data_IF_592561672891
#
_entry.id   IF_592561672891
#
_cell.length_a   1.000
_cell.length_b   1.000
_cell.length_c   1.000
_cell.angle_alpha   90.00
_cell.angle_beta   90.00
_cell.angle_gamma   90.00
#
_symmetry.space_group_name_H-M   'P 1'
#
loop_
_entity.id
_entity.type
_entity.pdbx_description
1 polymer ?
#
# COMPACT_ATOMS: atom_id res chain seq x y z
N UNK A 1 -11.83 -15.79 25.45
CA UNK A 1 -12.06 -14.35 26.23
C UNK A 1 -13.24 -13.20 25.33
N UNK A 2 -14.11 -12.61 25.66
CA UNK A 2 -14.29 -11.47 25.21
C UNK A 2 -13.63 -10.28 25.01
N UNK A 3 -13.10 -9.92 23.97
CA UNK A 3 -11.89 -9.39 23.76
C UNK A 3 -13.10 -8.30 23.06
N UNK A 4 -12.62 -6.54 24.38
CA UNK A 4 -13.24 -5.21 24.21
C UNK A 4 -12.49 -4.32 23.36
N UNK A 5 -11.14 -4.58 23.27
CA UNK A 5 -10.40 -3.90 22.94
C UNK A 5 -8.81 -4.29 22.27
N UNK A 6 -8.75 -3.74 20.92
CA UNK A 6 -7.95 -4.23 19.95
C UNK A 6 -7.13 -3.10 19.26
N UNK A 7 -5.86 -2.97 19.35
CA UNK A 7 -5.03 -2.12 18.08
C UNK A 7 -4.26 -2.84 17.34
N UNK A 8 -4.62 -2.15 16.14
CA UNK A 8 -4.12 -2.63 14.67
C UNK A 8 -2.94 -1.70 14.04
N UNK A 9 -1.99 -2.10 13.90
CA UNK A 9 -0.86 -1.60 13.30
C UNK A 9 -0.91 -1.97 11.74
N UNK A 10 -0.91 -1.07 11.24
CA UNK A 10 -0.92 -1.63 9.37
C UNK A 10 0.14 -0.92 8.48
N UNK A 11 1.24 -1.73 8.17
CA UNK A 11 1.96 -0.99 6.92
C UNK A 11 1.46 -0.15 5.74
N UNK A 12 1.94 0.86 5.35
CA UNK A 12 1.84 1.37 4.18
C UNK A 12 2.01 0.22 3.04
N UNK A 13 1.83 0.21 1.60
CA UNK A 13 1.93 -0.38 0.74
C UNK A 13 2.42 0.36 -0.51
N UNK A 14 2.88 -0.37 -1.18
CA UNK A 14 3.30 0.33 -2.96
C UNK A 14 2.77 -0.82 -3.86
N UNK A 15 1.48 -0.19 -4.51
CA UNK A 15 0.86 -1.85 -5.43
C UNK A 15 1.05 -1.54 -6.77
N UNK A 16 1.82 -2.57 -7.85
CA UNK A 16 2.23 -2.05 -9.00
C UNK A 16 3.84 -2.53 -8.81
N UNK A 17 4.50 -2.13 -8.60
CA UNK A 17 5.98 -2.00 -8.46
C UNK A 17 6.49 -1.81 -9.57
N UNK A 18 6.23 -1.12 -10.83
CA UNK A 18 6.40 -1.40 -11.96
C UNK A 18 5.50 -2.18 -13.15
N UNK A 19 6.02 -3.02 -13.28
CA UNK A 19 5.17 -3.69 -14.74
C UNK A 19 4.30 -4.57 -14.13
N UNK A 20 4.20 -4.85 -12.87
CA UNK A 20 3.10 -5.78 -11.98
C UNK A 20 1.95 -5.24 -11.49
N UNK A 21 1.00 -4.68 -12.53
CA UNK A 21 0.19 -4.02 -12.62
C UNK A 21 -1.14 -4.88 -12.34
N UNK A 22 -1.93 -4.74 -10.68
CA UNK A 22 -3.41 -5.09 -10.29
C UNK A 22 -2.46 -6.69 -9.82
N UNK A 23 -1.35 -6.83 -9.86
CA UNK A 23 -0.88 -8.55 -9.30
C UNK A 23 0.28 -8.13 -8.55
N UNK A 24 1.31 -7.36 -8.60
CA UNK A 24 2.11 -6.79 -7.36
C UNK A 24 1.93 -6.02 -6.24
N UNK A 25 2.79 -6.52 -4.90
CA UNK A 25 2.47 -5.25 -4.13
C UNK A 25 3.63 -5.67 -3.25
N UNK A 26 4.36 -4.50 -2.68
CA UNK A 26 5.17 -4.71 -1.32
C UNK A 26 4.47 -3.95 -0.15
N UNK A 27 4.90 -4.31 1.15
CA UNK A 27 4.38 -3.33 2.26
C UNK A 27 5.91 -2.74 2.63
N UNK A 28 5.55 -1.21 3.23
CA UNK A 28 6.40 -0.24 3.56
C UNK A 28 6.74 -0.06 5.32
N UNK A 29 7.79 0.18 6.07
CA UNK A 29 8.14 0.50 6.62
C UNK A 29 7.90 2.20 7.13
N UNK A 30 6.27 1.95 6.96
CA UNK A 30 5.82 3.56 7.21
C UNK A 30 4.02 2.57 7.71
N UNK A 31 3.58 2.84 8.69
CA UNK A 31 2.60 2.37 9.35
C UNK A 31 1.32 3.90 10.01
N UNK A 32 -0.05 3.24 10.20
CA UNK A 32 -1.50 3.57 10.36
C UNK A 32 -1.44 2.96 11.84
N UNK A 33 -2.03 3.38 12.56
CA UNK A 33 -2.19 2.85 14.03
C UNK A 33 -3.86 2.99 14.32
N UNK A 34 -4.71 1.76 14.28
CA UNK A 34 -5.85 2.06 14.76
C UNK A 34 -6.39 0.69 16.07
N UNK A 35 -6.92 1.68 17.00
CA UNK A 35 -7.37 1.14 18.48
C UNK A 35 -9.00 0.97 18.11
N UNK A 36 -9.92 -0.21 18.10
CA UNK A 36 -10.67 -0.38 18.03
C UNK A 36 -11.64 -0.91 19.34
N UNK A 37 -12.32 -0.11 20.21
CA UNK A 37 -13.16 -0.28 21.44
C UNK A 37 -14.29 -0.68 21.17
N UNK A 38 -14.87 -1.72 21.91
CA UNK A 38 -16.45 -1.93 21.81
C UNK A 38 -17.07 -1.29 23.23
N UNK A 39 -18.06 -0.46 22.50
CA UNK A 39 -19.10 0.56 23.52
C UNK A 39 -20.19 0.31 23.44
N UNK A 40 -21.17 0.36 24.44
CA UNK A 40 -22.55 -0.17 24.31
C UNK A 40 -23.62 0.07 23.11
N UNK A 41 -23.35 0.93 22.57
CA UNK A 41 -24.11 1.18 21.60
C UNK A 41 -23.25 2.82 20.43
N UNK A 42 -23.67 3.00 19.45
CA UNK A 42 -22.93 3.78 18.30
C UNK A 42 -21.90 3.72 17.84
N UNK A 43 -21.47 4.71 17.27
CA UNK A 43 -19.60 4.80 16.44
C UNK A 43 -19.48 6.13 16.72
N UNK A 44 -18.19 5.98 17.31
CA UNK A 44 -17.47 7.10 17.57
C UNK A 44 -15.97 6.98 16.65
N UNK A 45 -15.55 7.79 16.24
CA UNK A 45 -14.48 8.37 15.63
C UNK A 45 -13.68 9.59 15.46
N UNK A 46 -12.60 8.57 15.77
CA UNK A 46 -11.35 9.93 15.80
C UNK A 46 -9.77 9.80 15.37
N UNK A 47 -9.13 10.81 15.15
CA UNK A 47 -7.78 10.83 14.88
C UNK A 47 -7.05 11.98 14.85
N UNK A 48 -5.35 11.51 14.26
CA UNK A 48 -4.95 12.69 14.17
C UNK A 48 -3.62 12.35 13.19
N UNK A 49 -2.95 13.26 12.93
CA UNK A 49 -1.81 12.51 12.00
C UNK A 49 -2.06 13.31 10.46
N UNK A 50 -1.48 12.56 9.56
CA UNK A 50 -1.72 13.22 7.98
C UNK A 50 -3.21 12.74 7.63
N UNK A 51 -4.15 13.86 7.29
CA UNK A 51 -5.54 13.73 6.71
C UNK A 51 -6.48 13.08 8.34
N UNK A 52 -6.24 13.51 8.92
CA UNK A 52 -7.24 12.81 10.09
C UNK A 52 -8.67 13.78 9.95
N UNK A 53 -8.13 15.25 9.59
CA UNK A 53 -9.95 16.74 9.88
C UNK A 53 -10.62 15.86 8.60
N UNK A 54 -10.28 14.71 7.45
CA UNK A 54 -11.07 15.16 6.55
C UNK A 54 -11.69 13.26 6.22
N UNK A 55 -11.11 12.79 7.89
CA UNK A 55 -11.83 11.15 7.89
C UNK A 55 -13.77 11.45 7.96
N UNK A 56 -14.18 10.52 6.86
CA UNK A 56 -15.25 10.43 7.05
C UNK A 56 -15.46 9.55 8.73
N UNK A 57 -16.89 10.12 8.94
CA UNK A 57 -17.49 9.66 10.65
C UNK A 57 -18.82 8.68 10.64
N UNK A 58 -18.80 7.76 11.40
CA UNK A 58 -19.97 6.74 11.43
C UNK A 58 -19.21 5.71 10.49
N UNK A 59 -20.94 4.80 9.99
CA UNK A 59 -20.38 4.13 8.73
C UNK A 59 -19.68 4.08 7.72
N UNK A 60 -19.13 5.34 7.11
CA UNK A 60 -18.64 6.24 6.29
C UNK A 60 -17.24 5.79 6.11
N UNK A 61 -16.80 5.71 7.50
CA UNK A 61 -15.44 5.49 7.93
C UNK A 61 -15.37 3.91 7.40
N UNK A 62 -13.82 3.87 6.52
CA UNK A 62 -13.47 2.85 6.16
C UNK A 62 -13.41 1.62 6.71
N UNK A 63 -12.58 2.48 8.29
CA UNK A 63 -12.15 1.14 8.96
C UNK A 63 -13.08 0.86 9.64
N UNK A 64 -14.20 1.54 9.88
CA UNK A 64 -16.07 1.47 10.77
C UNK A 64 -16.34 0.46 9.84
N UNK A 65 -16.54 0.61 8.50
CA UNK A 65 -17.95 -0.29 7.13
C UNK A 65 -16.81 -1.54 7.34
N UNK A 66 -15.81 -1.60 7.06
CA UNK A 66 -14.86 -2.76 7.18
C UNK A 66 -15.23 -3.55 8.10
N UNK A 67 -15.04 -3.20 9.53
CA UNK A 67 -15.34 -3.94 10.49
C UNK A 67 -16.56 -4.73 10.88
N UNK A 68 -17.78 -3.94 10.45
CA UNK A 68 -18.84 -3.87 10.63
C UNK A 68 -19.42 -4.58 9.41
N UNK A 69 -18.91 -4.95 8.11
CA UNK A 69 -18.71 -6.24 7.59
C UNK A 69 -18.25 -7.37 7.26
N UNK A 70 -17.31 -7.85 8.47
CA UNK A 70 -16.61 -9.10 8.93
C UNK A 70 -17.47 -9.07 10.03
N UNK A 71 -17.65 -8.65 10.83
CA UNK A 71 -18.51 -8.51 12.23
C UNK A 71 -20.26 -9.16 11.90
N UNK A 72 -21.03 -8.65 11.44
CA UNK A 72 -22.60 -9.33 10.22
C UNK A 72 -22.45 -10.41 10.25
N UNK A 73 -21.33 -10.34 8.87
CA UNK A 73 -20.87 -11.50 8.30
C UNK A 73 -20.67 -12.76 9.36
N UNK A 74 -20.07 -12.68 10.50
CA UNK A 74 -19.87 -13.97 11.61
C UNK A 74 -21.01 -13.76 12.40
N UNK A 75 -21.75 -13.16 12.49
CA UNK A 75 -22.90 -12.85 13.58
C UNK A 75 -22.27 -12.66 15.12
N UNK A 76 -21.57 -11.35 15.07
CA UNK A 76 -21.27 -10.71 16.10
C UNK A 76 -22.98 -9.89 16.71
N UNK A 77 -22.71 -10.33 18.12
CA UNK A 77 -23.28 -9.71 19.16
C UNK A 77 -23.57 -7.96 18.46
N UNK A 78 -24.86 -7.35 18.85
CA UNK A 78 -25.08 -6.48 18.24
C UNK A 78 -24.12 -5.39 19.22
N UNK A 79 -23.14 -4.58 19.14
CA UNK A 79 -22.34 -3.26 19.79
C UNK A 79 -22.13 -2.42 18.62
N UNK A 80 -21.78 -1.16 20.07
CA UNK A 80 -21.10 0.00 18.90
C UNK A 80 -19.74 -0.07 19.35
N UNK A 81 -19.10 0.66 18.48
CA UNK A 81 -17.42 0.79 18.44
C UNK A 81 -16.92 2.11 18.65
N UNK A 82 -15.78 2.26 19.09
CA UNK A 82 -15.06 3.56 19.35
C UNK A 82 -13.79 3.37 18.02
N UNK A 83 -13.77 4.25 17.24
CA UNK A 83 -12.24 3.85 16.36
C UNK A 83 -11.70 4.97 16.79
N UNK A 84 -9.96 4.90 17.09
CA UNK A 84 -9.46 6.21 16.67
C UNK A 84 -7.76 5.80 16.30
N UNK A 85 -7.27 6.93 15.04
CA UNK A 85 -6.61 6.31 14.55
C UNK A 85 -5.52 7.33 14.87
N UNK A 86 -4.11 6.47 14.36
CA UNK A 86 -2.86 7.69 14.47
C UNK A 86 -2.47 7.25 12.87
N UNK A 87 -2.60 8.41 11.95
CA UNK A 87 -2.21 8.62 10.58
C UNK A 87 -0.91 9.01 10.28
N UNK A 88 -0.22 8.23 9.70
CA UNK A 88 1.44 8.46 8.98
C UNK A 88 1.12 8.18 7.29
N UNK A 89 0.40 7.40 7.20
CA UNK A 89 0.30 7.15 5.67
C UNK A 89 -0.41 8.36 4.76
N UNK A 90 0.04 8.99 4.13
CA UNK A 90 -0.40 10.15 3.65
C UNK A 90 -1.49 9.42 2.49
N UNK A 91 -2.93 10.21 2.87
CA UNK A 91 -4.34 9.93 2.18
C UNK A 91 -4.26 10.07 0.47
N UNK A 92 -5.02 9.36 -0.28
CA UNK A 92 -5.24 9.44 -1.69
C UNK A 92 -3.79 9.99 -2.18
N UNK A 93 -2.53 9.33 -1.91
CA UNK A 93 -1.63 9.75 -2.73
C UNK A 93 -0.69 8.07 -3.18
N UNK A 94 -1.00 7.17 -3.25
CA UNK A 94 -1.05 5.75 -3.79
C UNK A 94 0.54 4.84 -2.59
N UNK A 95 -0.03 5.18 -1.46
CA UNK A 95 0.72 4.57 0.01
C UNK A 95 -0.48 3.45 0.21
N UNK A 96 -1.60 3.17 -0.52
CA UNK A 96 -2.33 2.05 -0.02
C UNK A 96 -2.97 3.13 1.60
N UNK A 97 -2.94 4.05 1.87
CA UNK A 97 -3.90 4.06 2.90
C UNK A 97 -5.08 3.83 3.22
N UNK A 98 -5.58 4.05 2.02
CA UNK A 98 -7.36 3.31 2.02
C UNK A 98 -7.32 1.94 2.75
N UNK A 99 -6.61 1.08 2.14
CA UNK A 99 -6.37 -0.26 2.32
C UNK A 99 -5.92 -0.63 3.94
N UNK A 100 -4.98 0.80 4.26
CA UNK A 100 -4.63 0.35 5.52
C UNK A 100 -6.16 0.25 6.69
N UNK A 101 -7.02 1.23 6.33
CA UNK A 101 -8.11 1.37 7.32
C UNK A 101 -9.02 -0.21 6.90
N UNK A 102 -8.90 -0.32 5.94
CA UNK A 102 -9.96 -1.48 4.85
C UNK A 102 -9.41 -2.86 6.19
N UNK A 103 -8.07 -3.07 5.96
CA UNK A 103 -7.54 -3.77 6.65
C UNK A 103 -7.52 -3.77 8.37
N UNK A 104 -7.44 -2.34 9.00
CA UNK A 104 -7.23 -2.54 10.16
C UNK A 104 -8.66 -2.61 10.32
N UNK A 105 -10.26 -2.25 9.98
CA UNK A 105 -11.10 -2.74 10.53
C UNK A 105 -11.47 -4.26 10.33
N UNK A 106 -11.05 -4.91 9.43
CA UNK A 106 -11.58 -6.63 9.00
C UNK A 106 -10.40 -7.21 10.18
N UNK A 107 -8.99 -6.85 10.42
CA UNK A 107 -8.11 -8.08 11.23
C UNK A 107 -8.90 -7.38 12.83
N UNK A 108 -9.32 -6.43 13.10
CA UNK A 108 -9.97 -6.18 14.64
C UNK A 108 -11.18 -6.54 14.38
N UNK A 109 -12.25 -6.92 13.63
CA UNK A 109 -13.16 -7.61 14.23
C UNK A 109 -13.12 -9.01 14.18
N UNK A 110 -11.72 -9.65 13.00
CA UNK A 110 -11.51 -10.99 13.09
C UNK A 110 -10.53 -11.38 14.72
N UNK A 111 -10.29 -10.49 15.05
CA UNK A 111 -9.60 -10.72 16.15
C UNK A 111 -10.58 -10.58 17.53
N UNK A 112 -11.94 -9.66 17.66
CA UNK A 112 -12.77 -9.51 18.62
C UNK A 112 -13.56 -11.00 18.33
N UNK A 113 -13.87 -11.98 17.27
CA UNK A 113 -15.07 -12.62 16.85
C UNK A 113 -13.84 -14.17 17.35
N UNK A 114 -12.57 -14.03 18.03
CA UNK A 114 -11.81 -15.00 18.02
C UNK A 114 -11.21 -15.44 16.68
N UNK A 115 -11.06 -15.07 15.96
CA UNK A 115 -9.91 -15.46 14.77
C UNK A 115 -10.45 -16.32 14.12
N UNK A 116 -12.20 -15.90 13.59
CA UNK A 116 -12.40 -17.11 12.79
C UNK A 116 -11.63 -17.25 11.46
N UNK A 117 -11.36 -16.13 11.05
CA UNK A 117 -10.40 -16.28 9.75
C UNK A 117 -8.65 -15.95 9.74
N UNK A 118 -8.34 -16.98 8.82
CA UNK A 118 -6.86 -17.02 8.73
C UNK A 118 -6.55 -15.70 7.78
N UNK A 119 -5.20 -14.92 7.75
CA UNK A 119 -4.69 -13.99 7.20
C UNK A 119 -4.90 -14.18 5.55
N UNK A 120 -4.61 -15.51 4.94
CA UNK A 120 -4.63 -15.51 3.26
C UNK A 120 -6.46 -15.59 3.39
N UNK A 121 -7.34 -15.67 4.26
CA UNK A 121 -8.88 -15.46 4.24
C UNK A 121 -9.11 -14.09 3.95
N UNK A 122 -8.12 -13.48 4.73
CA UNK A 122 -8.95 -12.03 5.19
C UNK A 122 -7.88 -11.24 3.86
N UNK A 123 -7.00 -11.60 3.48
CA UNK A 123 -7.02 -11.24 2.05
C UNK A 123 -8.14 -11.06 1.29
N UNK A 124 -8.87 -12.07 1.07
CA UNK A 124 -9.66 -12.45 -0.33
C UNK A 124 -11.01 -10.95 0.55
N UNK A 125 -11.31 -11.04 2.12
CA UNK A 125 -12.41 -10.35 2.22
C UNK A 125 -12.16 -9.09 2.26
N UNK A 126 -10.41 -8.70 2.21
CA UNK A 126 -10.62 -7.08 1.59
C UNK A 126 -10.05 -6.72 0.61
N UNK A 127 -9.95 -7.67 -0.29
CA UNK A 127 -9.96 -7.46 -1.90
C UNK A 127 -11.47 -7.31 -2.16
N UNK A 128 -12.46 -8.09 -1.84
CA UNK A 128 -13.68 -7.62 -2.35
C UNK A 128 -14.10 -6.59 -1.52
N UNK A 129 -13.63 -5.42 -0.71
CA UNK A 129 -14.30 -4.51 -0.41
C UNK A 129 -13.37 -3.34 -0.94
N UNK A 130 -11.99 -3.93 -1.67
CA UNK A 130 -11.05 -2.78 -2.37
C UNK A 130 -11.18 -3.19 -3.49
N UNK A 131 -11.31 -3.88 -3.96
CA UNK A 131 -11.23 -4.13 -5.83
C UNK A 131 -10.27 -4.85 -6.44
N UNK A 132 -9.23 -4.55 -5.19
CA UNK A 132 -7.65 -5.21 -6.14
C UNK A 132 -6.94 -5.69 -4.81
N UNK A 133 -5.82 -6.88 -4.94
CA UNK A 133 -5.36 -7.30 -3.93
C UNK A 133 -3.52 -6.72 -3.75
N UNK A 134 -3.43 -5.85 -4.51
CA UNK A 134 -1.44 -4.92 -4.45
C UNK A 134 -1.93 -4.34 -3.50
N UNK A 135 -2.49 -3.95 -2.85
CA UNK A 135 -2.38 -2.97 -1.05
C UNK A 135 -2.79 -3.81 -0.10
N UNK A 136 -4.25 -4.89 -0.68
CA UNK A 136 -4.38 -5.29 1.12
C UNK A 136 -3.71 -6.51 1.35
N UNK A 137 -3.12 -7.41 0.31
CA UNK A 137 -2.35 -8.08 0.05
C UNK A 137 -1.02 -7.95 1.22
N UNK A 138 -0.27 -7.23 0.79
CA UNK A 138 1.17 -6.79 1.38
C UNK A 138 1.12 -6.27 2.94
N UNK A 139 -0.22 -5.24 2.76
CA UNK A 139 -0.78 -4.74 3.96
C UNK A 139 -0.67 -5.90 5.33
N UNK A 140 -1.57 -6.99 5.10
CA UNK A 140 -1.97 -7.62 5.77
C UNK A 140 -1.13 -8.99 6.07
N UNK A 141 0.27 -9.27 4.91
CA UNK A 141 1.08 -10.06 4.68
C UNK A 141 2.61 -10.08 5.46
N UNK A 142 2.50 -8.41 5.00
CA UNK A 142 3.92 -8.49 4.99
C UNK A 142 4.90 -8.81 3.78
N UNK A 143 6.36 -8.27 3.46
CA UNK A 143 6.77 -8.79 2.41
C UNK A 143 6.27 -7.95 1.13
N UNK A 144 6.51 -8.67 -0.45
CA UNK A 144 5.84 -8.62 -1.26
C UNK A 144 5.30 -9.74 -1.51
N UNK A 145 4.11 -8.84 -2.27
CA UNK A 145 3.32 -10.08 -2.81
C UNK A 145 2.93 -10.35 -4.23
N UNK A 146 3.07 -11.28 -5.10
CA UNK A 146 2.33 -11.70 -6.15
C UNK A 146 0.91 -12.45 -5.94
N UNK A 147 -0.56 -11.54 -6.27
CA UNK A 147 -1.59 -11.85 -6.33
C UNK A 147 -2.08 -12.48 -7.94
N UNK A 148 -3.12 -13.55 -7.57
CA UNK A 148 -3.78 -13.57 -8.63
C UNK A 148 -5.20 -13.34 -8.04
N UNK A 149 -6.66 -13.13 -8.62
CA UNK A 149 -7.85 -13.42 -8.34
C UNK A 149 -8.07 -14.50 -9.18
N UNK A 150 -8.98 -15.55 -8.43
CA UNK A 150 -9.18 -16.93 -8.90
C UNK A 150 -10.85 -16.80 -8.46
N UNK A 151 -11.87 -16.70 -9.56
CA UNK A 151 -13.28 -16.87 -9.40
C UNK A 151 -13.38 -15.38 -8.16
N UNK A 152 -13.77 -16.01 -6.84
CA UNK A 152 -14.43 -15.21 -6.17
C UNK A 152 -12.91 -15.28 -4.62
N UNK A 153 -11.96 -16.12 -5.15
CA UNK A 153 -11.08 -15.91 -4.35
C UNK A 153 -9.34 -15.53 -4.79
N UNK A 154 -8.90 -14.56 -3.50
CA UNK A 154 -7.31 -14.41 -3.99
C UNK A 154 -6.31 -15.37 -3.57
N UNK A 155 -5.40 -15.65 -4.38
CA UNK A 155 -4.16 -16.34 -3.95
C UNK A 155 -2.91 -15.72 -4.20
N UNK A 156 -2.25 -15.47 -3.16
CA UNK A 156 -1.42 -14.71 -2.76
C UNK A 156 -0.08 -15.66 -2.52
N UNK A 157 1.10 -15.28 -2.93
CA UNK A 157 2.35 -16.03 -2.72
C UNK A 157 3.22 -14.46 -2.03
N UNK A 158 3.82 -14.63 -0.87
CA UNK A 158 4.02 -13.76 -0.34
C UNK A 158 5.98 -14.47 -0.35
N UNK A 159 7.14 -13.19 -0.49
CA UNK A 159 8.25 -13.75 -0.18
C UNK A 159 9.18 -12.23 0.04
N UNK A 160 10.03 -12.24 0.23
CA UNK A 160 11.23 -11.48 0.90
C UNK A 160 12.08 -11.38 -0.29
N UNK A 161 12.53 -10.07 -0.57
CA UNK A 161 13.92 -10.03 -1.21
C UNK A 161 15.20 -10.57 -1.03
N UNK A 162 16.10 -11.90 -2.12
CA UNK A 162 16.94 -12.25 -1.52
C UNK A 162 18.21 -11.15 -0.23
N UNK A 163 18.41 -10.35 -0.57
CA UNK A 163 19.25 -8.83 -0.26
C UNK A 163 18.43 -8.02 0.03
N UNK A 164 18.84 -7.31 0.98
CA UNK A 164 18.47 -5.61 1.46
C UNK A 164 18.33 -4.86 0.50
N UNK A 165 17.07 -4.41 0.80
CA UNK A 165 16.48 -3.13 -0.82
C UNK A 165 16.33 -1.92 0.06
N UNK A 166 17.17 -1.07 -0.21
CA UNK A 166 16.47 0.65 0.53
C UNK A 166 15.55 1.32 -0.91
N UNK A 167 14.67 1.93 -0.22
CA UNK A 167 13.42 2.58 -1.13
C UNK A 167 13.62 4.30 -0.41
N UNK A 168 13.51 4.85 -1.35
CA UNK A 168 13.19 6.27 -1.11
C UNK A 168 11.59 6.60 -2.06
N UNK A 169 10.61 6.94 -0.73
CA UNK A 169 9.25 7.53 -1.56
C UNK A 169 9.15 8.85 -1.36
N UNK A 170 8.91 9.19 -2.51
CA UNK A 170 8.60 10.80 -2.64
C UNK A 170 7.23 11.25 -2.64
N UNK A 171 6.50 12.00 -2.15
CA UNK A 171 4.97 12.04 -1.96
C UNK A 171 5.11 14.30 -2.24
N UNK A 172 4.37 13.93 -3.74
CA UNK A 172 4.16 15.14 -4.29
C UNK A 172 2.78 15.92 -3.10
N UNK A 173 2.86 17.11 -3.35
CA UNK A 173 1.19 17.90 -2.75
C UNK A 173 0.19 17.75 -4.19
N UNK A 174 0.51 16.57 -4.75
CA UNK A 174 -1.04 16.47 -6.09
C UNK A 174 -1.49 15.53 -5.17
N UNK A 175 -2.92 15.88 -5.89
CA UNK A 175 -4.15 14.91 -5.42
C UNK A 175 -4.46 13.84 -6.92
N UNK A 176 -4.07 12.94 -7.05
CA UNK A 176 -4.48 11.15 -8.27
C UNK A 176 -5.50 10.71 -7.55
N UNK A 177 -6.39 10.50 -7.73
CA UNK A 177 -7.75 9.29 -7.96
C UNK A 177 -7.08 8.43 -8.16
N UNK A 178 -7.92 7.03 -7.81
CA UNK A 178 -7.71 6.09 -8.36
C UNK A 178 -8.00 5.75 -9.27
N UNK A 179 -9.87 6.43 -9.58
CA UNK A 179 -10.35 6.22 -10.69
C UNK A 179 -10.28 7.18 -11.56
N UNK A 180 -9.10 8.22 -11.68
CA UNK A 180 -8.70 9.13 -12.86
C UNK A 180 -7.69 8.66 -13.10
N UNK A 181 -6.59 7.66 -12.11
CA UNK A 181 -5.96 7.10 -12.59
C UNK A 181 -6.00 5.60 -13.33
N UNK A 182 -7.09 5.38 -13.11
CA UNK A 182 -7.95 4.33 -14.49
C UNK A 182 -8.32 4.42 -15.35
N UNK A 183 -8.96 5.57 -15.48
CA UNK A 183 -9.82 6.44 -16.54
C UNK A 183 -8.85 6.50 -17.57
N UNK A 184 -7.65 7.00 -17.69
CA UNK A 184 -6.93 7.04 -18.75
C UNK A 184 -5.86 5.81 -19.23
N UNK A 185 -6.31 4.37 -18.99
CA UNK A 185 -5.87 2.99 -19.67
C UNK A 185 -6.99 3.36 -20.47
N UNK A 186 -5.89 2.43 -21.79
CA UNK A 186 -6.49 2.33 -22.66
C UNK A 186 -7.31 0.88 -22.32
N UNK A 187 -8.43 0.52 -23.43
CA UNK A 187 -8.90 -0.17 -23.53
C UNK A 187 -7.94 -1.48 -23.64
N UNK A 188 -7.52 -1.22 -25.15
CA UNK A 188 -6.79 -2.54 -25.68
C UNK A 188 -4.88 -1.26 -25.72
N UNK A 189 -4.30 -2.96 -26.04
CA UNK A 189 -2.94 -2.70 -25.55
C UNK A 189 -1.99 -3.30 -26.69
N UNK A 190 -1.11 -2.89 -27.45
CA UNK A 190 -0.34 -3.66 -28.64
C UNK A 190 0.09 -5.04 -27.52
N UNK A 191 -0.05 -6.14 -28.47
CA UNK A 191 0.25 -7.07 -28.17
C UNK A 191 2.20 -7.16 -27.65
N UNK A 192 2.96 -6.60 -28.51
CA UNK A 192 4.30 -6.48 -28.15
C UNK A 192 4.56 -5.36 -26.55
N UNK A 193 3.53 -4.64 -26.14
CA UNK A 193 3.76 -3.82 -25.18
C UNK A 193 3.65 -5.05 -23.61
N UNK A 194 2.41 -5.83 -24.07
CA UNK A 194 2.10 -6.94 -22.98
C UNK A 194 2.67 -8.06 -23.15
N UNK A 195 3.87 -8.15 -23.75
CA UNK A 195 5.00 -9.11 -23.99
C UNK A 195 6.16 -8.06 -22.91
N UNK A 196 6.02 -6.75 -23.31
CA UNK A 196 7.09 -6.10 -22.71
C UNK A 196 6.98 -6.27 -21.41
N UNK A 197 6.08 -5.49 -20.67
CA UNK A 197 5.66 -5.76 -19.64
C UNK A 197 5.50 -7.33 -18.35
N UNK A 198 5.15 -8.03 -19.06
CA UNK A 198 4.84 -9.17 -18.56
C UNK A 198 6.13 -10.06 -18.46
N UNK A 199 7.15 -9.52 -19.24
CA UNK A 199 8.77 -10.18 -19.40
C UNK A 199 9.38 -9.75 -18.17
N UNK A 200 9.26 -8.01 -18.06
CA UNK A 200 9.94 -7.41 -16.91
C UNK A 200 9.13 -7.77 -15.53
N UNK A 201 7.99 -8.05 -15.32
CA UNK A 201 7.52 -8.53 -13.96
C UNK A 201 7.60 -9.75 -13.54
N UNK A 202 8.02 -10.92 -14.76
CA UNK A 202 8.54 -11.84 -14.65
C UNK A 202 10.25 -11.73 -13.74
N UNK A 203 10.87 -11.08 -14.74
CA UNK A 203 12.28 -11.11 -14.60
C UNK A 203 12.58 -10.26 -12.68
N UNK A 204 11.26 -8.99 -12.81
CA UNK A 204 11.44 -8.69 -11.25
C UNK A 204 11.67 -9.29 -10.34
N UNK A 205 10.02 -10.19 -10.25
CA UNK A 205 10.40 -10.88 -9.29
C UNK A 205 11.32 -12.36 -9.10
N UNK A 206 11.76 -12.94 -10.40
CA UNK A 206 12.89 -13.81 -10.27
C UNK A 206 13.86 -12.89 -10.06
N UNK A 207 14.42 -11.95 -10.10
CA UNK A 207 15.58 -10.98 -9.64
C UNK A 207 15.70 -10.87 -7.86
N UNK A 208 14.37 -10.24 -7.09
CA UNK A 208 14.01 -9.85 -6.30
C UNK A 208 14.78 -11.21 -5.24
N UNK A 209 13.78 -12.55 -6.06
CA UNK A 209 13.80 -13.94 -4.94
C UNK A 209 15.49 -14.26 -5.48
N UNK A 210 16.10 -14.23 -6.02
CA UNK A 210 17.82 -14.73 -6.44
C UNK A 210 18.64 -13.69 -5.80
N UNK A 211 18.63 -12.22 -6.10
CA UNK A 211 19.31 -11.13 -5.54
C UNK A 211 20.03 -10.73 -6.48
N UNK A 212 19.87 -11.07 -8.01
CA UNK A 212 20.62 -10.52 -9.17
C UNK A 212 19.61 -8.82 -9.45
N UNK A 213 19.77 -8.03 -9.05
CA UNK A 213 19.82 -6.43 -8.48
C UNK A 213 20.14 -5.49 -10.15
N UNK A 214 21.10 -5.98 -10.55
CA UNK A 214 21.70 -5.57 -11.97
C UNK A 214 20.19 -5.51 -13.00
N UNK A 215 19.37 -6.44 -12.96
CA UNK A 215 18.18 -6.11 -14.00
C UNK A 215 16.91 -5.24 -12.78
N UNK A 216 17.19 -4.87 -12.51
CA UNK A 216 16.22 -4.02 -11.22
C UNK A 216 16.05 -2.76 -12.39
N UNK A 217 17.14 -2.17 -13.30
CA UNK A 217 16.63 -1.02 -14.08
C UNK A 217 15.68 -1.66 -14.93
N UNK A 218 16.16 -2.35 -15.98
CA UNK A 218 15.15 -2.68 -17.21
C UNK A 218 13.75 -3.28 -16.57
N UNK A 219 14.08 -4.22 -15.46
CA UNK A 219 12.79 -4.80 -14.74
C UNK A 219 11.99 -4.45 -14.54
N UNK A 220 11.84 -2.96 -13.88
CA UNK A 220 10.94 -2.29 -13.67
C UNK A 220 10.37 -1.36 -14.04
N UNK A 221 10.53 -1.21 -15.56
CA UNK A 221 10.01 -0.08 -16.42
C UNK A 221 8.92 -1.34 -16.82
N UNK A 222 7.85 -0.18 -17.51
CA UNK A 222 6.66 -0.83 -17.58
C UNK A 222 5.93 -0.03 -19.04
N UNK A 223 5.19 -0.54 -19.61
CA UNK A 223 3.98 -0.04 -20.75
C UNK A 223 2.77 -0.40 -20.79
N UNK A 224 2.13 -0.79 -19.28
CA UNK A 224 0.87 -0.86 -19.41
C UNK A 224 0.08 0.08 -18.68
N UNK A 225 0.59 0.70 -17.46
CA UNK A 225 -0.05 2.25 -16.67
C UNK A 225 0.82 2.74 -17.06
N UNK A 226 2.01 3.01 -16.41
CA UNK A 226 3.01 4.36 -16.71
C UNK A 226 2.72 5.38 -17.43
N UNK A 227 3.10 4.78 -18.35
CA UNK A 227 2.86 5.64 -19.40
C UNK A 227 1.96 6.60 -19.68
N UNK A 228 0.40 6.46 -19.59
CA UNK A 228 -0.72 6.53 -19.25
C UNK A 228 -0.81 7.42 -18.16
N UNK A 229 -0.68 7.02 -17.19
CA UNK A 229 -0.54 7.74 -15.62
C UNK A 229 0.65 9.29 -15.96
N UNK A 230 1.96 8.82 -16.07
CA UNK A 230 3.06 10.10 -16.12
C UNK A 230 2.27 11.53 -16.49
N UNK A 231 1.48 11.82 -17.03
CA UNK A 231 0.89 12.99 -17.83
C UNK A 231 0.08 13.67 -16.67
N UNK A 232 -0.43 12.46 -15.68
CA UNK A 232 -1.60 13.19 -14.60
C UNK A 232 -0.67 13.55 -13.54
N UNK A 233 0.84 13.53 -13.36
CA UNK A 233 1.97 14.01 -12.26
C UNK A 233 2.90 14.94 -12.87
N UNK A 234 2.53 15.90 -13.33
CA UNK A 234 3.63 16.61 -13.61
C UNK A 234 5.08 16.72 -12.77
N UNK A 235 6.46 16.78 -13.72
CA UNK A 235 7.25 16.44 -12.71
C UNK A 235 7.93 14.98 -13.10
N UNK A 236 6.70 14.22 -13.00
CA UNK A 236 7.37 12.87 -12.49
C UNK A 236 8.45 12.13 -13.55
N UNK A 237 8.10 12.57 -15.02
CA UNK A 237 8.89 11.70 -15.91
C UNK A 237 10.03 12.05 -15.79
N UNK A 238 10.76 13.73 -15.40
CA UNK A 238 11.85 14.11 -15.06
C UNK A 238 12.65 13.69 -13.78
N UNK A 239 11.20 13.35 -12.68
CA UNK A 239 12.11 12.35 -11.57
C UNK A 239 12.47 11.45 -11.15
N UNK A 240 11.23 10.48 -12.45
CA UNK A 240 12.05 9.05 -12.51
C UNK A 240 13.10 9.13 -13.40
N UNK A 241 13.61 9.66 -14.03
CA UNK A 241 15.29 9.93 -15.31
C UNK A 241 15.72 10.48 -13.82
N UNK A 242 15.77 11.23 -13.44
CA UNK A 242 16.88 11.96 -12.23
C UNK A 242 17.32 10.82 -10.76
N UNK A 243 16.10 10.12 -10.52
CA UNK A 243 16.60 9.38 -9.41
C UNK A 243 17.85 8.17 -10.50
N UNK A 244 17.34 8.08 -12.02
CA UNK A 244 18.40 6.60 -12.03
C UNK A 244 19.46 7.55 -12.41
N UNK A 245 19.91 8.67 -13.13
CA UNK A 245 20.78 9.01 -13.09
C UNK A 245 21.39 9.34 -11.86
N UNK A 246 20.76 9.54 -10.86
CA UNK A 246 21.36 9.77 -9.40
C UNK A 246 21.83 8.59 -8.98
N UNK A 247 21.78 7.31 -9.25
CA UNK A 247 22.10 5.81 -8.85
C UNK A 247 21.22 5.03 -8.62
N UNK A 248 19.89 5.18 -8.68
CA UNK A 248 18.65 4.43 -8.14
C UNK A 248 18.89 3.48 -9.13
N UNK A 249 18.70 1.82 -8.49
CA UNK A 249 18.51 1.17 -9.99
C UNK A 249 17.18 1.83 -10.81
N UNK A 250 16.03 1.86 -9.95
CA UNK A 250 15.23 2.41 -10.88
C UNK A 250 14.20 3.54 -10.13
N UNK A 251 12.90 3.97 -10.96
CA UNK A 251 12.06 4.63 -9.93
C UNK A 251 10.40 4.06 -10.83
N UNK A 252 9.82 4.01 -9.77
CA UNK A 252 8.18 4.02 -10.44
C UNK A 252 7.00 5.00 -9.87
N UNK A 253 5.80 4.77 -10.72
CA UNK A 253 4.89 5.38 -9.96
C UNK A 253 4.45 4.13 -8.70
N UNK A 254 4.02 4.63 -7.50
CA UNK A 254 3.17 3.60 -6.48
C UNK A 254 1.98 3.90 -6.52
N UNK A 255 1.43 2.42 -6.51
CA UNK A 255 -0.17 2.54 -6.66
C UNK A 255 -0.76 3.43 -7.78
N UNK A 256 -1.96 4.16 -7.64
CA UNK A 256 -2.07 5.11 -8.54
C UNK A 256 -1.53 6.43 -8.98
N UNK A 257 -0.05 6.65 -8.09
CA UNK A 257 0.11 7.97 -8.17
C UNK A 257 -0.70 8.80 -6.90
N UNK A 258 -0.11 9.92 -6.62
CA UNK A 258 0.59 10.86 -7.44
C UNK A 258 2.29 10.30 -6.81
N UNK A 259 2.41 9.47 -5.42
CA UNK A 259 3.78 9.15 -4.79
C UNK A 259 4.33 8.38 -6.01
N UNK A 260 5.77 8.61 -5.86
CA UNK A 260 7.02 8.29 -6.56
C UNK A 260 7.52 7.15 -5.47
N UNK A 261 8.30 5.85 -5.95
CA UNK A 261 9.11 5.11 -5.40
C UNK A 261 10.28 4.41 -6.07
N UNK A 262 11.57 5.34 -5.65
CA UNK A 262 12.62 4.83 -5.96
C UNK A 262 13.17 3.73 -5.26
N UNK A 263 14.18 2.52 -5.89
CA UNK A 263 14.59 1.33 -5.51
C UNK A 263 15.78 1.47 -5.14
N UNK A 264 16.60 1.73 -4.53
CA UNK A 264 18.08 2.35 -4.05
C UNK A 264 18.92 1.13 -3.93
N UNK A 265 20.15 0.73 -4.38
CA UNK A 265 21.19 0.06 -3.89
C UNK A 265 21.30 0.54 -2.62
N UNK A 266 22.16 -0.41 -1.87
CA UNK A 266 22.27 0.08 -0.19
C UNK A 266 23.73 1.09 -0.18
N UNK A 267 24.73 0.78 -1.27
CA UNK A 267 25.85 1.06 -1.09
C UNK A 267 25.73 2.65 -1.29
N UNK A 268 24.50 2.63 -2.08
CA UNK A 268 24.39 4.38 -2.79
C UNK A 268 23.70 5.14 -1.81
N UNK A 269 24.46 6.74 -1.85
CA UNK A 269 23.68 8.42 -1.43
C UNK A 269 22.48 8.33 -1.89
N UNK A 270 21.47 7.80 -0.32
CA UNK A 270 19.77 8.14 -0.79
C UNK A 270 19.51 9.53 -0.70
N UNK A 271 20.36 10.43 0.09
CA UNK A 271 20.44 12.03 0.10
C UNK A 271 20.24 12.26 -1.69
N UNK A 272 21.12 11.90 -2.64
CA UNK A 272 21.41 12.65 -3.64
C UNK A 272 20.13 12.03 -4.53
N UNK A 273 19.92 10.85 -4.46
CA UNK A 273 18.34 10.10 -5.06
C UNK A 273 17.29 11.08 -4.65
N UNK A 274 17.12 10.83 -3.75
CA UNK A 274 15.98 11.92 -3.21
C UNK A 274 16.08 13.13 -3.16
N UNK A 275 16.91 14.07 -3.60
CA UNK A 275 17.23 15.44 -3.90
C UNK A 275 16.76 15.12 -5.54
N UNK A 276 17.75 14.19 -6.62
CA UNK A 276 17.24 14.46 -7.85
C UNK A 276 15.15 14.02 -7.96
N UNK A 277 15.42 12.85 -6.92
CA UNK A 277 13.40 12.20 -7.16
C UNK A 277 12.45 13.77 -6.88
N UNK A 278 13.12 14.87 -6.09
CA UNK A 278 12.45 16.02 -5.49
C UNK A 278 12.51 17.38 -6.39
N UNK A 279 13.74 17.74 -7.18
CA UNK A 279 14.19 18.48 -7.78
C UNK A 279 13.08 18.91 -8.57
N UNK A 280 12.72 18.45 -10.02
CA UNK A 280 11.60 18.55 -10.80
C UNK A 280 10.44 19.22 -10.39
N UNK A 281 9.82 18.83 -8.88
CA UNK A 281 8.64 19.35 -8.83
C UNK A 281 8.73 20.05 -7.63
N UNK A 282 9.73 20.46 -7.16
CA UNK A 282 10.76 21.89 -6.88
C UNK A 282 10.93 23.12 -7.67
N UNK A 283 11.45 22.64 -9.03
CA UNK A 283 10.89 23.78 -9.69
C UNK A 283 9.45 24.24 -10.26
N UNK A 284 8.19 23.22 -10.24
CA UNK A 284 7.25 23.48 -10.59
C UNK A 284 6.61 23.92 -9.19
N UNK A 285 7.11 24.34 -8.22
CA UNK A 285 6.58 24.61 -6.98
C UNK A 285 6.22 24.04 -6.27
N UNK A 286 6.10 22.63 -6.38
CA UNK A 286 5.31 21.52 -5.67
C UNK A 286 6.04 21.07 -4.72
N UNK A 287 5.21 20.93 -3.51
CA UNK A 287 5.90 21.03 -2.10
C UNK A 287 5.86 19.10 -2.21
N UNK A 288 6.82 18.79 -1.60
CA UNK A 288 7.08 17.02 -1.89
C UNK A 288 7.41 16.54 -0.26
N UNK A 289 6.86 15.33 0.62
CA UNK A 289 7.57 14.76 1.67
C UNK A 289 8.55 13.76 1.01
N UNK A 290 9.23 13.35 1.71
CA UNK A 290 10.19 12.54 1.28
C UNK A 290 10.27 11.36 2.51
N UNK A 291 10.41 10.36 2.59
CA UNK A 291 10.72 9.29 3.28
C UNK A 291 11.59 7.82 2.83
N UNK A 292 12.13 7.53 3.82
CA UNK A 292 13.16 6.36 3.68
C UNK A 292 12.43 5.46 4.40
N UNK A 293 12.42 4.43 3.45
CA UNK A 293 11.52 3.19 3.97
C UNK A 293 12.19 1.77 3.96
N UNK A 294 12.00 0.88 3.99
CA UNK A 294 11.97 -0.58 4.17
C UNK A 294 11.34 -1.43 3.99
N UNK A 295 11.17 -2.13 3.51
CA UNK A 295 10.17 -3.65 3.33
C UNK A 295 10.05 -3.74 4.71
N UNK A 296 8.58 -3.99 4.87
CA UNK A 296 8.03 -4.56 6.25
C UNK A 296 7.67 -6.28 6.05
N UNK A 297 8.43 -6.65 7.00
CA UNK A 297 8.27 -7.83 6.64
C UNK A 297 7.26 -9.06 7.13
N UNK A 298 6.29 -8.14 8.56
CA UNK A 298 5.59 -8.85 9.33
C UNK A 298 3.94 -8.66 8.54
N UNK A 299 3.68 -7.61 8.26
CA UNK A 299 2.25 -7.09 7.63
C UNK A 299 1.68 -6.64 8.81
N UNK A 300 0.53 -6.60 9.01
CA UNK A 300 -0.78 -5.83 9.98
C UNK A 300 -0.19 -6.76 11.35
N UNK A 301 -0.27 -6.25 12.42
CA UNK A 301 0.17 -6.70 13.71
C UNK A 301 -1.19 -5.97 14.30
N UNK A 302 -1.84 -7.33 15.55
CA UNK A 302 -2.65 -6.98 16.26
C UNK A 302 -2.62 -6.68 17.27
N UNK A 303 -2.50 -6.77 18.52
CA UNK A 303 -2.54 -6.24 20.00
C UNK A 303 -3.67 -6.35 20.97
N UNK A 304 -3.93 -6.89 21.98
CA UNK A 304 -4.94 -6.73 22.74
C UNK A 304 -4.42 -5.87 23.81
N UNK A 305 -4.96 -5.14 24.36
CA UNK A 305 -5.14 -3.79 25.40
C UNK A 305 -4.26 -4.05 26.27
N UNK A 306 -3.60 -5.05 26.73
CA UNK A 306 -2.40 -4.79 27.65
C UNK A 306 -1.50 -4.61 27.20
N UNK A 307 -1.05 -5.06 25.75
CA UNK A 307 0.00 -4.58 25.02
C UNK A 307 0.46 -4.10 24.42
N UNK A 308 -0.26 -3.05 24.13
CA UNK A 308 -0.58 -1.92 23.13
C UNK A 308 0.71 -0.48 23.57
N UNK A 309 0.94 -0.66 24.95
CA UNK A 309 2.04 0.28 25.37
C UNK A 309 3.88 0.03 24.59
N UNK A 310 3.43 -0.73 23.55
CA UNK A 310 4.78 -1.67 23.08
C UNK A 310 5.08 -0.54 21.22
N UNK A 311 3.74 0.13 20.91
CA UNK A 311 4.50 0.68 19.77
C UNK A 311 4.05 2.30 19.53
#
# INVERSE_FOLDING_TARGET
>A
MDVQKVTVRVPATSANCGPGFDCLGLACSLYNVFTFERIPQGIEVSGVGEGAEILPLGRHNLAVSSFYALWEKYQGKETGIRVTSVIHVPVSRGLGSSSTAVVAGLMAANAMLGSPLTKKELVTEATLIEGHPDNVAPAILGGITINIMADDKVKSLRFLPACPLGMIVLVPALHVSTEEARKVLPKEIPHKDAVYSASRAAMLVGSLITGHFENLPEALEDKLHTPYRLPLIPGASEALKGARDAGAYNAVISGSGSTLMAYVPEEKDRSRIAEALAAPFRKLGIACTLHQVSIDTEGTVVSLAEEAERF
#
